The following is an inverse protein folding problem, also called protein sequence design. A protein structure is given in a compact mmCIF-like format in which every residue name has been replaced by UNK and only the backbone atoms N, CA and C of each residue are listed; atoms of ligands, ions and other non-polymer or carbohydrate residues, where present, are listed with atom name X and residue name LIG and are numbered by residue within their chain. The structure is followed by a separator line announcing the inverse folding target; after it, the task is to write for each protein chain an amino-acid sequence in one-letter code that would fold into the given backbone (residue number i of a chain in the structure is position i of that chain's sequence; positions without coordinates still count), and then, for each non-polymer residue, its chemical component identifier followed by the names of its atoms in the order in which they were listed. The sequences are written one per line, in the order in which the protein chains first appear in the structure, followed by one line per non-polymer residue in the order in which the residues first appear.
data_IF_529908414612
#
_entry.id   IF_529908414612
#
_cell.length_a   1.000
_cell.length_b   1.000
_cell.length_c   1.000
_cell.angle_alpha   90.00
_cell.angle_beta   90.00
_cell.angle_gamma   90.00
#
_symmetry.space_group_name_H-M   'P 1'
#
loop_
_entity.id
_entity.type
_entity.pdbx_description
1 polymer ?
#
# COMPACT_ATOMS: atom_id res chain seq x y z
N UNK A 1 5.95 -21.04 33.00
CA UNK A 1 5.14 -19.99 32.00
C UNK A 1 5.40 -20.79 30.90
N UNK A 2 4.63 -21.51 30.03
CA UNK A 2 5.31 -22.15 28.65
C UNK A 2 4.86 -21.14 27.62
N UNK A 3 5.90 -20.91 26.46
CA UNK A 3 5.29 -20.00 25.86
C UNK A 3 3.92 -20.31 25.08
N UNK A 4 3.40 -21.54 25.24
CA UNK A 4 2.05 -22.14 24.64
C UNK A 4 0.85 -21.42 25.43
N UNK A 5 1.08 -20.88 27.00
CA UNK A 5 0.09 -20.46 27.36
C UNK A 5 -0.26 -19.02 27.23
N UNK A 6 0.76 -18.11 26.07
CA UNK A 6 0.40 -17.76 25.71
C UNK A 6 -0.36 -17.49 24.53
N UNK A 7 -0.10 -18.56 24.05
CA UNK A 7 -1.37 -18.94 22.79
C UNK A 7 -2.70 -19.13 23.34
N UNK A 8 -2.87 -19.48 24.27
CA UNK A 8 -4.51 -20.05 24.59
C UNK A 8 -5.01 -18.67 24.83
N UNK A 9 -4.58 -17.59 25.10
CA UNK A 9 -5.44 -16.20 25.03
C UNK A 9 -6.12 -15.85 23.80
N UNK A 10 -6.38 -16.38 22.88
CA UNK A 10 -6.86 -16.10 21.62
C UNK A 10 -5.97 -15.49 20.67
N UNK A 11 -4.83 -16.73 19.93
CA UNK A 11 -4.25 -16.53 18.63
C UNK A 11 -4.71 -15.07 18.26
N UNK A 12 -6.01 -14.86 17.89
CA UNK A 12 -6.46 -13.82 16.78
C UNK A 12 -5.99 -12.70 17.85
N UNK A 13 -6.71 -12.27 18.93
CA UNK A 13 -5.96 -11.08 19.51
C UNK A 13 -4.84 -10.74 20.13
N UNK A 14 -3.87 -11.37 19.71
CA UNK A 14 -2.54 -11.51 19.61
C UNK A 14 -2.10 -10.67 18.26
N UNK A 15 -2.19 -11.86 17.22
CA UNK A 15 -1.75 -11.55 15.43
C UNK A 15 -2.83 -10.76 14.98
N UNK A 16 -3.83 -10.58 15.49
CA UNK A 16 -5.06 -9.68 14.35
C UNK A 16 -4.52 -7.82 15.19
N UNK A 17 -3.99 -7.07 14.23
CA UNK A 17 -4.31 -5.84 15.44
C UNK A 17 -5.27 -5.02 15.94
N UNK A 18 -6.51 -5.18 14.64
CA UNK A 18 -7.83 -4.74 14.96
C UNK A 18 -8.38 -5.15 16.14
N UNK A 19 -8.18 -6.16 16.55
CA UNK A 19 -8.66 -6.76 18.20
C UNK A 19 -7.64 -6.06 19.16
N UNK A 20 -6.32 -6.16 19.06
CA UNK A 20 -5.65 -5.44 20.20
C UNK A 20 -5.96 -4.29 20.15
N UNK A 21 -5.86 -3.44 18.86
CA UNK A 21 -6.93 -1.92 18.93
C UNK A 21 -8.13 -1.73 19.89
N UNK A 22 -8.78 -2.60 19.86
CA UNK A 22 -10.22 -2.36 19.72
C UNK A 22 -11.05 -1.84 19.38
N UNK A 23 -11.98 -0.85 19.29
CA UNK A 23 -13.05 0.38 18.81
C UNK A 23 -12.48 1.30 18.49
N UNK A 24 -10.92 1.55 18.67
CA UNK A 24 -10.23 2.83 18.23
C UNK A 24 -9.50 2.53 16.93
N UNK A 25 -9.62 1.06 16.52
CA UNK A 25 -9.27 0.90 15.09
C UNK A 25 -10.14 1.49 13.78
N UNK A 26 -11.09 1.13 14.06
CA UNK A 26 -12.02 1.70 12.69
C UNK A 26 -11.86 3.39 12.39
N UNK A 27 -11.86 4.07 14.03
CA UNK A 27 -11.46 5.59 13.78
C UNK A 27 -10.15 5.84 13.20
N UNK A 28 -8.98 4.93 13.57
CA UNK A 28 -7.33 5.25 12.91
C UNK A 28 -7.96 4.62 11.40
N UNK A 29 -8.37 3.68 10.93
CA UNK A 29 -8.38 3.47 9.67
C UNK A 29 -9.44 4.83 8.53
N UNK A 30 -9.94 5.39 9.31
CA UNK A 30 -10.73 6.20 8.52
C UNK A 30 -9.96 7.71 8.88
N UNK A 31 -8.94 7.64 9.76
CA UNK A 31 -8.32 8.82 9.72
C UNK A 31 -7.49 8.91 8.69
N UNK A 32 -6.82 7.52 8.27
CA UNK A 32 -5.29 7.92 7.17
C UNK A 32 -6.22 7.62 6.15
N UNK A 33 -7.49 7.77 5.63
CA UNK A 33 -8.39 7.48 4.76
C UNK A 33 -8.21 9.08 4.36
N UNK A 34 -9.10 9.88 5.14
CA UNK A 34 -9.08 11.31 5.41
C UNK A 34 -7.81 12.10 5.17
N UNK A 35 -7.16 11.54 5.71
CA UNK A 35 -5.38 11.90 5.44
C UNK A 35 -5.13 12.09 4.09
N UNK A 36 -5.06 10.64 3.57
CA UNK A 36 -5.26 10.60 2.23
C UNK A 36 -5.39 11.27 1.07
N UNK A 37 -6.71 11.34 1.30
CA UNK A 37 -7.82 11.71 0.42
C UNK A 37 -7.12 13.40 0.57
N UNK A 38 -6.96 14.02 1.75
CA UNK A 38 -6.41 15.63 1.61
C UNK A 38 -5.10 15.89 1.00
N UNK A 39 -4.03 14.65 0.74
CA UNK A 39 -3.01 14.32 0.76
C UNK A 39 -2.44 14.30 -0.60
N UNK A 40 -3.54 13.70 -1.24
CA UNK A 40 -3.39 12.70 -2.53
C UNK A 40 -3.94 14.38 -3.55
N UNK A 41 -4.99 15.27 -2.91
CA UNK A 41 -5.41 16.42 -3.65
C UNK A 41 -3.72 17.62 -3.97
N UNK A 42 -3.02 17.70 -3.12
CA UNK A 42 -1.94 18.22 -2.85
C UNK A 42 -0.93 17.73 -3.81
N UNK A 43 -0.64 16.37 -3.95
CA UNK A 43 -0.18 15.66 -4.82
C UNK A 43 -0.09 15.68 -6.27
N UNK A 44 0.73 16.11 -7.06
CA UNK A 44 0.92 16.27 -8.20
C UNK A 44 1.95 14.86 -8.75
N UNK A 45 0.76 14.17 -9.65
CA UNK A 45 0.83 13.10 -10.40
C UNK A 45 0.02 12.30 -11.16
N UNK A 46 0.09 11.37 -11.49
CA UNK A 46 -0.93 10.09 -12.27
C UNK A 46 -1.21 9.36 -11.36
N UNK A 47 -2.86 8.82 -11.20
CA UNK A 47 -3.11 8.37 -10.80
C UNK A 47 -3.83 7.08 -11.10
N UNK A 48 -4.12 6.06 -10.26
CA UNK A 48 -4.73 4.73 -11.11
C UNK A 48 -4.15 4.12 -12.50
N UNK A 49 -2.97 4.36 -12.74
CA UNK A 49 -2.72 3.39 -13.62
C UNK A 49 -2.20 1.82 -13.79
N UNK A 50 -3.26 1.79 -14.76
CA UNK A 50 -2.79 0.03 -14.66
C UNK A 50 -2.01 -1.17 -15.26
N UNK A 51 -1.99 -1.86 -14.46
CA UNK A 51 -0.71 -2.55 -14.51
C UNK A 51 -1.29 -4.66 -15.04
N UNK A 52 -2.50 -4.33 -15.10
CA UNK A 52 -3.21 -5.70 -15.49
C UNK A 52 -4.66 -5.34 -15.49
N UNK A 53 -5.53 -6.63 -15.42
CA UNK A 53 -7.03 -6.65 -15.68
C UNK A 53 -7.74 -6.35 -14.61
N UNK A 54 -7.33 -6.70 -13.33
CA UNK A 54 -7.56 -7.14 -11.69
C UNK A 54 -8.19 -5.27 -12.01
N UNK A 55 -8.96 -4.98 -11.20
CA UNK A 55 -9.55 -3.53 -10.50
C UNK A 55 -8.48 -2.86 -10.15
N UNK A 56 -7.69 -4.33 -9.12
CA UNK A 56 -6.78 -3.55 -7.79
C UNK A 56 -5.47 -3.87 -8.36
N UNK A 57 -5.28 -3.97 -9.98
CA UNK A 57 -4.03 -3.96 -10.40
C UNK A 57 -3.68 -2.59 -11.42
N UNK A 58 -3.36 -1.74 -9.99
CA UNK A 58 -3.56 -0.79 -10.71
C UNK A 58 -1.78 0.68 -9.62
N UNK A 59 -1.11 1.12 -9.77
CA UNK A 59 -0.46 2.01 -9.00
C UNK A 59 -0.80 3.73 -9.56
N UNK A 60 0.06 4.56 -8.61
CA UNK A 60 -0.08 6.10 -8.87
C UNK A 60 1.69 6.50 -8.66
N UNK A 61 1.75 7.53 -9.36
CA UNK A 61 2.72 7.66 -9.26
C UNK A 61 2.88 9.48 -9.27
N UNK A 62 3.98 9.28 -8.65
CA UNK A 62 4.80 11.03 -8.46
C UNK A 62 5.94 11.92 -8.98
N UNK A 63 6.40 12.18 -10.10
CA UNK A 63 7.66 12.54 -10.14
C UNK A 63 8.21 13.26 -9.28
N UNK A 64 9.74 13.00 -8.66
CA UNK A 64 10.42 13.93 -8.18
C UNK A 64 11.95 14.13 -8.40
N UNK A 65 12.78 14.75 -7.95
CA UNK A 65 13.75 14.71 -8.57
C UNK A 65 14.58 13.80 -8.79
N UNK A 66 15.11 13.79 -10.30
CA UNK A 66 16.14 12.87 -10.84
C UNK A 66 17.27 12.07 -10.45
N UNK A 67 17.63 13.10 -9.49
CA UNK A 67 18.90 12.76 -8.96
C UNK A 67 18.95 11.15 -7.85
N UNK A 68 17.18 11.53 -7.49
CA UNK A 68 17.29 10.66 -5.99
C UNK A 68 15.93 9.61 -6.86
N UNK A 69 16.21 8.65 -6.04
CA UNK A 69 15.68 7.08 -6.53
C UNK A 69 14.40 7.28 -6.33
N UNK A 70 13.87 6.43 -6.99
CA UNK A 70 12.16 6.46 -7.09
C UNK A 70 11.84 5.13 -6.01
N UNK A 71 10.68 5.83 -5.14
CA UNK A 71 10.53 4.41 -4.00
C UNK A 71 9.18 3.91 -4.41
N UNK A 72 9.02 2.81 -4.69
CA UNK A 72 7.94 1.90 -4.44
C UNK A 72 7.20 1.74 -3.19
N UNK A 73 6.24 2.26 -2.93
CA UNK A 73 5.60 1.35 -1.73
C UNK A 73 4.19 0.80 -1.87
N UNK A 74 4.89 -0.38 -1.25
CA UNK A 74 3.53 -1.82 -1.64
C UNK A 74 3.16 -1.98 -0.05
N UNK A 75 1.16 -1.55 -0.38
CA UNK A 75 0.60 -1.11 1.07
C UNK A 75 0.89 -2.50 2.02
N UNK A 76 0.52 -2.37 3.50
CA UNK A 76 0.21 -3.72 4.35
C UNK A 76 -0.99 -3.98 4.31
N UNK A 77 -1.59 -4.82 5.40
CA UNK A 77 -3.12 -5.59 5.78
C UNK A 77 -3.06 -6.77 5.89
N UNK A 78 -2.05 -7.43 5.70
CA UNK A 78 -1.97 -9.11 6.28
C UNK A 78 -2.51 -10.03 4.64
N UNK A 79 -2.35 -9.55 3.25
CA UNK A 79 -2.60 -9.14 2.28
C UNK A 79 -3.85 -9.73 1.98
N UNK A 80 -4.94 -9.18 2.73
CA UNK A 80 -6.53 -9.36 2.81
C UNK A 80 -7.52 -7.90 2.88
N UNK A 81 -6.68 -7.13 3.56
CA UNK A 81 -7.25 -5.45 3.72
C UNK A 81 -6.06 -4.41 3.26
N UNK A 82 -6.82 -3.49 3.23
CA UNK A 82 -6.61 -2.28 2.54
C UNK A 82 -5.85 -2.18 1.66
N UNK A 83 -5.99 -1.01 0.84
CA UNK A 83 -5.65 -0.29 -0.54
C UNK A 83 -4.41 0.95 -0.41
N UNK A 84 -4.12 1.38 -1.72
CA UNK A 84 -3.35 2.27 -2.28
C UNK A 84 -3.99 3.32 -1.26
N UNK A 85 -5.20 3.60 -1.48
CA UNK A 85 -5.76 4.93 -1.11
C UNK A 85 -5.22 5.71 0.39
N UNK A 86 -5.68 4.25 0.87
CA UNK A 86 -5.62 4.60 2.98
C UNK A 86 -4.02 5.15 3.01
N UNK A 87 -2.91 4.57 2.09
CA UNK A 87 -1.53 5.00 2.16
C UNK A 87 -0.89 6.24 1.86
N UNK A 88 -1.76 6.91 0.86
CA UNK A 88 -1.27 8.23 -0.08
C UNK A 88 -0.19 8.97 0.72
N UNK A 89 -0.94 9.64 1.82
CA UNK A 89 -0.35 9.95 2.85
C UNK A 89 1.00 10.00 3.14
N UNK A 90 1.65 8.50 3.54
CA UNK A 90 2.90 8.36 3.44
C UNK A 90 3.43 8.78 1.89
N UNK A 91 2.91 8.58 1.09
CA UNK A 91 3.62 8.76 -0.45
C UNK A 91 3.64 10.57 -0.81
N UNK A 92 2.84 11.27 0.21
CA UNK A 92 2.63 12.70 0.01
C UNK A 92 4.10 12.94 0.70
N UNK A 93 4.31 12.37 1.94
CA UNK A 93 5.47 12.75 2.80
C UNK A 93 6.73 12.48 1.64
N UNK A 94 7.05 11.37 1.31
CA UNK A 94 7.85 11.31 0.56
C UNK A 94 8.31 11.87 -0.68
N UNK A 95 7.22 12.50 -0.95
CA UNK A 95 7.31 13.00 -2.27
C UNK A 95 7.92 14.91 -1.71
N UNK A 96 7.34 14.65 -1.06
CA UNK A 96 7.70 16.27 -0.32
C UNK A 96 9.38 16.45 0.43
N UNK A 97 9.73 15.38 0.30
CA UNK A 97 11.40 14.95 0.39
C UNK A 97 12.29 15.08 -0.55
N UNK A 98 11.51 15.67 -2.22
CA UNK A 98 12.12 15.14 -3.42
C UNK A 98 12.10 13.95 -3.82
N UNK A 99 11.60 12.69 -3.45
CA UNK A 99 11.43 11.69 -4.21
C UNK A 99 10.72 11.47 -5.24
N UNK A 100 11.08 10.64 -6.37
CA UNK A 100 9.87 10.15 -7.18
C UNK A 100 9.14 9.05 -6.40
N UNK A 101 7.87 8.88 -6.57
CA UNK A 101 7.14 7.80 -5.46
C UNK A 101 6.38 7.08 -6.16
N UNK A 102 5.90 6.05 -6.07
CA UNK A 102 4.96 5.31 -6.61
C UNK A 102 4.05 4.23 -5.74
N UNK A 103 3.03 4.25 -5.79
CA UNK A 103 2.38 3.61 -4.63
C UNK A 103 1.22 2.59 -5.10
N UNK A 104 1.59 1.16 -5.13
CA UNK A 104 1.26 -0.04 -5.68
C UNK A 104 0.06 -0.74 -4.67
N UNK A 105 -0.79 -0.66 -5.83
CA UNK A 105 -2.31 -1.54 -5.56
C UNK A 105 -1.85 -3.49 -5.80
N UNK A 106 -2.56 -4.16 -5.41
CA UNK A 106 -2.62 -5.67 -5.36
C UNK A 106 -3.96 -6.21 -4.98
N UNK A 107 -4.57 -7.49 -5.93
CA UNK A 107 -5.55 -7.90 -5.56
C UNK A 107 -5.42 -8.56 -4.45
N UNK A 108 -6.41 -8.65 -3.63
CA UNK A 108 -6.20 -9.38 -2.12
C UNK A 108 -7.01 -11.00 -1.68
N UNK A 109 -6.35 -11.69 -0.94
CA UNK A 109 -6.93 -13.07 -0.42
C UNK A 109 -8.00 -12.70 0.15
N UNK A 110 -9.43 -13.71 0.15
CA UNK A 110 -9.05 -15.04 -0.42
C UNK A 110 -9.18 -15.04 -2.33
N UNK A 111 -9.33 -14.07 -2.86
CA UNK A 111 -9.70 -13.90 -4.15
C UNK A 111 -8.78 -14.21 -4.65
N UNK A 112 -7.60 -14.09 -4.15
CA UNK A 112 -6.08 -14.36 -4.94
C UNK A 112 -5.19 -15.40 -3.76
N UNK A 113 -4.39 -15.76 -4.30
CA UNK A 113 -3.42 -16.66 -3.20
C UNK A 113 -2.05 -15.68 -3.16
N UNK A 114 -1.42 -16.18 -1.81
CA UNK A 114 -0.13 -15.09 -2.63
C UNK A 114 1.08 -15.69 -3.33
N UNK A 115 1.09 -16.46 -3.97
CA UNK A 115 1.70 -16.93 -4.35
C UNK A 115 1.12 -15.96 -5.92
N UNK A 116 0.07 -15.53 -6.03
CA UNK A 116 -0.62 -15.13 -7.54
C UNK A 116 -0.56 -13.50 -7.41
N UNK A 117 -0.10 -13.30 -6.02
CA UNK A 117 -0.32 -11.65 -5.53
C UNK A 117 1.24 -11.34 -5.97
N UNK A 118 1.92 -12.38 -5.47
CA UNK A 118 3.73 -11.93 -5.92
C UNK A 118 4.18 -12.21 -7.47
N UNK A 119 3.12 -12.86 -8.43
CA UNK A 119 3.48 -12.14 -9.40
C UNK A 119 2.73 -11.35 -10.07
N UNK A 120 1.24 -10.72 -9.54
CA UNK A 120 1.20 -9.50 -10.18
C UNK A 120 1.98 -8.01 -9.21
N UNK A 121 2.80 -8.45 -8.50
CA UNK A 121 3.96 -7.38 -7.93
C UNK A 121 4.97 -7.55 -8.67
N UNK A 122 5.48 -8.74 -9.42
CA UNK A 122 6.52 -8.51 -10.27
C UNK A 122 5.98 -7.63 -11.58
N UNK A 123 4.72 -7.93 -12.03
CA UNK A 123 4.09 -7.15 -13.29
C UNK A 123 4.21 -5.93 -13.01
N UNK A 124 3.70 -5.25 -11.82
CA UNK A 124 3.87 -4.19 -11.44
C UNK A 124 4.91 -3.72 -11.42
N UNK A 125 5.90 -3.93 -10.87
CA UNK A 125 7.50 -3.63 -10.73
C UNK A 125 7.62 -3.33 -12.31
N UNK A 126 7.74 -4.57 -13.33
CA UNK A 126 8.00 -4.31 -14.84
C UNK A 126 7.53 -3.13 -15.28
N UNK A 127 6.03 -2.76 -15.15
CA UNK A 127 5.49 -1.95 -15.38
C UNK A 127 5.39 -0.34 -15.00
N UNK A 128 5.98 0.10 -13.93
CA UNK A 128 6.83 0.89 -13.26
C UNK A 128 7.64 1.54 -13.47
N UNK A 129 8.96 0.98 -13.91
CA UNK A 129 10.21 0.78 -14.32
C UNK A 129 9.77 1.64 -16.01
N UNK A 130 8.92 0.82 -16.76
CA UNK A 130 8.60 1.35 -18.02
C UNK A 130 7.73 2.82 -17.83
N UNK A 131 7.25 3.00 -16.91
CA UNK A 131 6.56 4.37 -16.97
C UNK A 131 7.06 5.30 -16.23
N UNK A 132 8.31 5.06 -15.50
CA UNK A 132 9.23 6.07 -14.95
C UNK A 132 10.22 6.19 -15.97
N UNK A 133 10.99 5.42 -16.97
CA UNK A 133 11.50 5.54 -18.15
C UNK A 133 11.20 6.43 -19.48
N UNK A 134 9.77 6.34 -19.36
CA UNK A 134 9.22 7.16 -20.50
C UNK A 134 8.59 8.43 -20.19
N UNK A 135 9.00 8.88 -18.54
CA UNK A 135 8.92 10.34 -17.87
C UNK A 135 10.55 11.17 -17.30
N UNK A 136 11.48 10.56 -17.57
CA UNK A 136 12.91 10.68 -17.45
C UNK A 136 13.38 10.92 -18.83
#
# INVERSE_FOLDING_TARGET
MSWLDWIDHGIESQFNPRVAVGDAAESWLNGWVQESLRRKAELGGVFDIAYGTHELMQFDYASGDLALPVIIYINGGYWRALDKSAMMHHMADLAGSGFGVVNVNYPLCPEVTLTEIIACLNDAIAAIVVHVDAKT
#
